data_IF_455931287739
#
_entry.id   IF_455931287739
#
_cell.length_a   1.000
_cell.length_b   1.000
_cell.length_c   1.000
_cell.angle_alpha   90.00
_cell.angle_beta   90.00
_cell.angle_gamma   90.00
#
_symmetry.space_group_name_H-M   'P 1'
#
loop_
_entity.id
_entity.type
_entity.pdbx_description
1 polymer ?
#
# COMPACT_ATOMS: atom_id res chain seq x y z
N UNK A 1 -31.51 6.43 -11.07
CA UNK A 1 -30.55 6.75 -11.43
C UNK A 1 -29.34 6.24 -10.99
N UNK A 2 -28.66 5.44 -12.08
CA UNK A 2 -27.65 4.47 -12.47
C UNK A 2 -26.59 5.66 -12.72
N UNK A 3 -25.20 5.68 -11.71
CA UNK A 3 -24.02 6.31 -11.47
C UNK A 3 -23.03 5.30 -12.53
N UNK A 4 -22.98 5.92 -13.56
CA UNK A 4 -21.64 4.90 -14.56
C UNK A 4 -20.49 5.28 -13.70
N UNK A 5 -19.46 3.62 -13.24
CA UNK A 5 -18.60 3.77 -12.69
C UNK A 5 -17.69 4.13 -13.59
N UNK A 6 -17.17 5.18 -12.81
CA UNK A 6 -15.70 5.81 -13.39
C UNK A 6 -14.80 4.73 -13.21
N UNK A 7 -13.82 4.46 -14.39
CA UNK A 7 -13.06 3.18 -14.53
C UNK A 7 -11.95 3.80 -12.71
N UNK A 8 -11.58 3.14 -12.28
CA UNK A 8 -10.85 2.65 -10.63
C UNK A 8 -9.27 3.09 -11.83
N UNK A 9 -8.68 3.43 -11.67
CA UNK A 9 -6.88 3.52 -12.01
C UNK A 9 -6.11 2.84 -10.28
N UNK A 10 -5.86 1.69 -11.27
CA UNK A 10 -5.03 0.71 -10.47
C UNK A 10 -3.56 1.15 -10.71
N UNK A 11 -2.61 1.12 -9.88
CA UNK A 11 -1.40 0.66 -10.23
C UNK A 11 -0.68 -0.30 -9.89
N UNK A 12 -0.30 -1.41 -10.85
CA UNK A 12 0.24 -2.47 -10.59
C UNK A 12 1.45 -2.65 -9.53
N UNK A 13 1.53 -3.53 -9.05
CA UNK A 13 2.68 -3.61 -8.08
C UNK A 13 4.11 -3.97 -8.82
N UNK A 14 3.66 -4.90 -10.09
CA UNK A 14 5.00 -4.93 -10.76
C UNK A 14 5.74 -3.04 -11.84
N UNK A 15 5.28 -2.11 -11.20
CA UNK A 15 5.09 -1.51 -11.99
C UNK A 15 5.61 -0.25 -11.27
N UNK A 16 5.83 -0.72 -10.16
CA UNK A 16 6.21 -0.13 -8.84
C UNK A 16 7.62 -0.04 -7.89
N UNK A 17 8.42 1.20 -7.14
CA UNK A 17 9.71 0.32 -6.37
C UNK A 17 9.44 0.60 -5.26
N UNK A 18 9.63 -0.96 -4.94
CA UNK A 18 9.78 -1.03 -3.43
C UNK A 18 10.67 -0.29 -2.05
N UNK A 19 10.15 -0.07 -1.39
CA UNK A 19 11.10 1.02 -0.06
C UNK A 19 11.70 0.30 0.12
N UNK A 20 13.22 0.97 0.35
CA UNK A 20 14.59 0.30 0.54
C UNK A 20 14.68 0.19 2.12
N UNK A 21 13.47 0.48 2.95
CA UNK A 21 13.29 0.71 4.24
C UNK A 21 11.76 -0.28 4.53
N UNK A 22 11.77 -1.40 4.73
CA UNK A 22 10.83 -1.78 5.52
C UNK A 22 10.26 -1.62 6.63
N UNK A 23 9.22 -0.39 7.25
CA UNK A 23 8.58 -0.96 8.74
C UNK A 23 8.70 -2.44 8.96
N UNK A 24 8.85 -2.59 10.33
CA UNK A 24 9.03 -3.59 11.33
C UNK A 24 7.77 -3.78 12.40
N UNK A 25 6.73 -4.84 12.21
CA UNK A 25 5.39 -4.93 12.89
C UNK A 25 5.47 -5.55 13.93
N UNK A 26 5.52 -6.32 14.94
CA UNK A 26 5.34 -6.89 15.88
C UNK A 26 3.74 -6.55 16.46
N UNK A 27 3.29 -8.32 15.87
CA UNK A 27 2.51 -8.93 15.98
C UNK A 27 2.20 -9.54 17.13
N UNK A 28 1.39 -8.86 18.02
CA UNK A 28 1.21 -9.32 19.52
C UNK A 28 -0.06 -10.63 19.30
N UNK A 29 -0.74 -10.88 18.12
CA UNK A 29 -1.50 -12.35 18.42
C UNK A 29 -1.14 -13.78 17.92
N UNK A 30 -0.19 -14.01 18.89
CA UNK A 30 -0.07 -15.26 18.68
C UNK A 30 -0.91 -16.48 19.24
N UNK A 31 -1.26 -16.73 17.84
CA UNK A 31 -2.25 -18.22 18.01
C UNK A 31 -1.19 -19.06 17.54
N UNK A 32 -1.37 -19.58 18.69
CA UNK A 32 -0.10 -20.71 19.11
C UNK A 32 1.83 -20.66 19.37
N UNK A 33 1.25 -19.31 20.32
CA UNK A 33 2.47 -19.26 21.18
C UNK A 33 3.89 -18.64 20.86
N UNK A 34 3.63 -18.21 19.69
CA UNK A 34 4.81 -16.95 19.57
C UNK A 34 4.57 -15.78 18.90
N UNK A 35 5.84 -14.70 18.50
CA UNK A 35 5.76 -13.56 18.82
C UNK A 35 5.97 -13.68 16.82
N UNK A 36 5.16 -13.73 15.94
CA UNK A 36 5.41 -13.52 14.56
C UNK A 36 6.09 -11.81 14.68
N UNK A 37 6.78 -11.57 13.67
CA UNK A 37 7.25 -10.55 12.88
C UNK A 37 6.54 -9.94 11.36
N UNK A 38 6.20 -9.30 11.03
CA UNK A 38 5.50 -8.70 10.05
C UNK A 38 6.82 -7.66 10.01
N UNK A 39 6.80 -7.74 8.18
CA UNK A 39 7.15 -6.41 7.42
C UNK A 39 6.33 -5.61 6.86
N UNK A 40 6.22 -4.30 6.73
CA UNK A 40 5.22 -3.65 5.80
C UNK A 40 6.24 -2.49 4.72
N UNK A 41 5.82 -3.37 3.66
CA UNK A 41 7.05 -2.41 2.48
C UNK A 41 6.10 -1.32 1.77
N UNK A 42 6.55 0.00 2.02
CA UNK A 42 5.64 0.96 0.86
C UNK A 42 6.01 0.89 -0.74
N UNK A 43 4.94 0.47 -1.56
CA UNK A 43 5.49 0.42 -2.94
C UNK A 43 5.33 1.79 -3.50
N UNK A 44 5.93 2.75 -4.00
CA UNK A 44 6.12 3.81 -4.45
C UNK A 44 6.38 4.44 -6.10
N UNK A 45 5.58 4.71 -6.36
CA UNK A 45 5.47 5.58 -7.95
C UNK A 45 5.85 6.66 -7.98
N UNK A 46 6.55 7.38 -8.77
CA UNK A 46 6.67 9.06 -8.89
C UNK A 46 6.85 9.65 -7.38
N UNK A 47 7.07 8.63 -6.54
CA UNK A 47 7.21 9.75 -5.08
C UNK A 47 5.78 9.41 -4.36
N UNK A 48 5.11 8.63 -4.82
CA UNK A 48 4.06 9.10 -3.92
C UNK A 48 3.88 7.12 -3.64
N UNK A 49 2.90 6.79 -2.15
CA UNK A 49 2.97 5.78 -2.06
C UNK A 49 1.78 5.44 -2.76
N UNK A 50 1.90 4.30 -3.50
CA UNK A 50 0.75 3.69 -4.32
C UNK A 50 -0.45 2.31 -3.86
N UNK A 51 0.95 1.97 -2.52
CA UNK A 51 0.09 0.20 -1.58
C UNK A 51 1.21 -0.10 -1.27
N UNK A 52 0.85 -0.72 -0.50
CA UNK A 52 1.76 -2.02 0.27
C UNK A 52 1.78 -3.29 0.50
N UNK A 53 3.09 -4.03 0.49
CA UNK A 53 3.41 -5.30 0.40
C UNK A 53 3.58 -5.70 2.19
N UNK A 54 2.87 -6.56 2.16
CA UNK A 54 3.08 -7.12 3.71
C UNK A 54 3.72 -8.54 3.84
N UNK A 55 4.59 -8.80 4.39
CA UNK A 55 5.47 -9.95 4.38
C UNK A 55 5.54 -10.75 6.30
N UNK A 56 4.97 -11.32 6.04
CA UNK A 56 4.83 -12.43 7.24
C UNK A 56 6.30 -13.43 7.17
N UNK A 57 6.60 -13.52 8.63
CA UNK A 57 8.25 -14.20 8.72
C UNK A 57 7.35 -15.99 8.65
N UNK A 58 6.49 -16.25 8.37
CA UNK A 58 6.47 -17.28 7.77
C UNK A 58 6.45 -17.61 5.98
N UNK A 59 6.73 -16.74 5.77
CA UNK A 59 7.06 -16.36 3.90
C UNK A 59 5.59 -16.12 3.14
N UNK A 60 4.94 -15.74 3.54
CA UNK A 60 3.22 -15.75 3.20
C UNK A 60 3.48 -14.19 2.89
N UNK A 61 2.99 -13.27 1.48
CA UNK A 61 2.97 -12.09 1.23
C UNK A 61 1.67 -12.15 1.05
N UNK A 62 1.01 -10.60 1.37
CA UNK A 62 -0.15 -9.57 0.89
C UNK A 62 0.44 -8.38 0.06
N UNK A 63 -0.19 -8.39 -1.23
CA UNK A 63 -0.05 -6.88 -1.36
C UNK A 63 -1.39 -6.13 -1.56
N UNK A 64 -1.17 -4.84 -1.31
CA UNK A 64 -2.80 -4.15 -1.03
C UNK A 64 -2.36 -2.78 -1.47
N UNK A 65 -3.20 -2.39 -2.94
CA UNK A 65 -2.90 -2.00 -3.91
C UNK A 65 -3.82 -0.59 -3.87
N UNK A 66 -3.44 0.81 -3.34
CA UNK A 66 -4.54 2.07 -3.77
C UNK A 66 -5.16 1.80 -4.31
N UNK A 67 -6.32 2.26 -4.63
CA UNK A 67 -7.41 2.17 -6.05
C UNK A 67 -7.87 3.83 -5.68
N UNK A 68 -7.31 4.86 -6.62
CA UNK A 68 -7.80 6.23 -6.74
C UNK A 68 -8.92 6.43 -7.94
N UNK A 69 -9.99 7.23 -7.40
CA UNK A 69 -10.90 7.70 -7.92
C UNK A 69 -10.15 8.92 -8.68
N UNK A 70 -10.55 8.90 -10.13
CA UNK A 70 -10.23 10.08 -10.60
C UNK A 70 -10.83 11.61 -10.50
N UNK A 71 -11.51 11.62 -9.60
CA UNK A 71 -12.02 13.35 -8.61
C UNK A 71 -11.00 13.42 -7.81
N UNK A 72 -9.91 12.62 -7.43
CA UNK A 72 -8.87 13.39 -6.32
C UNK A 72 -7.71 13.68 -7.06
N UNK A 73 -8.06 14.04 -8.49
CA UNK A 73 -6.67 14.92 -9.39
C UNK A 73 -6.84 16.12 -10.18
N UNK A 74 -8.33 16.72 -9.90
CA UNK A 74 -8.11 18.05 -10.51
C UNK A 74 -8.02 19.33 -9.38
N UNK A 75 -7.80 18.72 -8.55
CA UNK A 75 -7.73 19.85 -7.48
C UNK A 75 -6.01 19.63 -7.26
N UNK A 76 -5.03 20.78 -8.24
CA UNK A 76 -3.69 20.54 -8.06
C UNK A 76 -3.19 21.32 -7.12
N UNK A 77 -3.09 20.31 -5.88
CA UNK A 77 -2.12 20.78 -4.84
C UNK A 77 -1.95 19.84 -4.08
N UNK A 78 -0.18 19.42 -4.24
CA UNK A 78 -0.14 18.46 -3.12
C UNK A 78 0.26 19.58 -2.28
N UNK A 79 -0.28 20.26 -1.22
CA UNK A 79 -0.42 20.90 -0.22
C UNK A 79 0.71 20.33 1.17
N UNK A 80 1.66 21.15 0.62
CA UNK A 80 3.26 21.33 1.35
C UNK A 80 3.06 20.32 2.85
N UNK A 81 4.00 19.26 2.97
CA UNK A 81 4.54 19.50 3.85
C UNK A 81 5.60 20.32 4.57
N UNK A 82 4.49 21.37 5.62
CA UNK A 82 4.78 22.12 6.40
C UNK A 82 5.27 21.38 8.28
#
# INVERSE_FOLDING_TARGET
>A
MNRSATPRKVIPATSVRHSDQPAFIESNHAVGGGTRAMSVVPLIDQGAVVGIEVRCSCGSSVVIECVYDRHAGDDGELGGVA
#
